data_IF_086565267161
#
_entry.id   IF_086565267161
#
_cell.length_a   1.000
_cell.length_b   1.000
_cell.length_c   1.000
_cell.angle_alpha   90.00
_cell.angle_beta   90.00
_cell.angle_gamma   90.00
#
_symmetry.space_group_name_H-M   'P 1'
#
loop_
_entity.id
_entity.type
_entity.pdbx_description
1 polymer ?
#
# COMPACT_ATOMS: atom_id res chain seq x y z
N UNK A 1 0.89 -10.23 0.31
CA UNK A 1 0.64 -9.26 -0.75
C UNK A 1 -1.09 -8.80 -0.40
N UNK A 2 -0.70 -7.45 -0.14
CA UNK A 2 -2.19 -6.76 0.17
C UNK A 2 -2.71 -5.39 -0.45
N UNK A 3 -3.83 -5.20 -0.63
CA UNK A 3 -4.62 -3.72 -1.33
C UNK A 3 -4.39 -2.65 -0.07
N UNK A 4 -4.61 -1.57 -0.14
CA UNK A 4 -4.45 -0.63 0.82
C UNK A 4 -5.02 0.72 0.14
N UNK A 5 -5.23 1.31 0.21
CA UNK A 5 -5.42 3.10 0.21
C UNK A 5 -4.88 3.56 0.63
N UNK A 6 -4.09 5.04 0.17
CA UNK A 6 -2.83 5.65 0.62
C UNK A 6 -3.80 7.12 1.22
N UNK A 7 -4.16 7.04 2.44
CA UNK A 7 -4.88 7.94 3.42
C UNK A 7 -3.52 9.07 3.84
N UNK A 8 -2.30 8.96 3.62
CA UNK A 8 -1.75 10.04 3.96
C UNK A 8 0.11 9.72 3.47
N UNK A 9 0.84 10.61 4.58
CA UNK A 9 2.12 10.17 4.83
C UNK A 9 2.65 10.69 6.09
N UNK A 10 4.11 10.34 6.13
CA UNK A 10 4.65 10.44 7.24
C UNK A 10 6.04 11.10 7.15
N UNK A 11 6.57 12.18 7.52
CA UNK A 11 7.90 12.63 7.79
C UNK A 11 7.98 12.79 9.00
N UNK A 12 9.68 11.96 9.16
CA UNK A 12 10.41 11.99 10.13
C UNK A 12 11.80 12.14 9.95
N UNK A 13 12.02 13.48 10.83
CA UNK A 13 13.42 13.91 11.22
C UNK A 13 14.79 12.86 11.77
N UNK A 14 14.06 12.16 12.48
CA UNK A 14 15.04 11.25 12.44
C UNK A 14 14.90 9.78 12.28
N UNK A 15 15.36 8.88 11.50
CA UNK A 15 15.24 7.53 11.35
C UNK A 15 16.04 6.94 10.58
N UNK A 16 16.31 5.70 10.32
CA UNK A 16 17.61 4.60 10.25
C UNK A 16 18.36 5.52 9.43
N UNK A 17 19.52 5.47 8.47
CA UNK A 17 19.87 5.66 7.80
C UNK A 17 19.61 5.01 5.93
N UNK A 18 19.17 3.70 6.24
CA UNK A 18 18.74 2.59 5.27
C UNK A 18 17.57 2.85 5.02
N UNK A 19 16.71 3.60 5.55
CA UNK A 19 15.64 4.22 4.68
C UNK A 19 15.26 5.91 4.79
N UNK A 20 16.47 6.62 4.79
CA UNK A 20 16.57 7.70 5.12
C UNK A 20 16.30 8.28 3.55
N UNK A 21 15.67 9.10 3.02
CA UNK A 21 15.31 9.99 1.60
C UNK A 21 14.49 9.04 1.21
N UNK A 22 13.14 8.05 1.70
CA UNK A 22 12.45 7.13 1.58
C UNK A 22 11.15 8.24 1.88
N UNK A 23 10.20 8.06 0.99
CA UNK A 23 8.77 8.28 1.28
C UNK A 23 8.03 7.27 2.19
N UNK A 24 7.64 7.65 3.29
CA UNK A 24 6.74 6.71 4.05
C UNK A 24 5.21 7.47 4.09
N UNK A 25 4.50 5.97 3.82
CA UNK A 25 2.88 6.40 3.54
C UNK A 25 2.06 6.00 4.55
N UNK A 26 1.22 6.23 4.64
CA UNK A 26 -0.06 5.82 5.70
C UNK A 26 -1.09 4.99 4.84
N UNK A 27 -0.97 3.93 5.22
CA UNK A 27 -1.92 2.62 4.37
C UNK A 27 -3.21 2.24 4.91
N UNK A 28 -4.35 2.10 4.85
CA UNK A 28 -5.69 1.95 4.92
C UNK A 28 -5.66 0.81 4.14
N UNK A 29 -5.52 -0.80 4.70
CA UNK A 29 -5.73 -2.37 4.14
C UNK A 29 -7.40 -1.98 3.46
N UNK A 30 -7.52 -2.41 2.36
CA UNK A 30 -8.81 -2.67 1.91
C UNK A 30 -8.89 -4.23 1.06
N UNK A 31 -10.16 -4.35 2.02
CA UNK A 31 -10.42 -6.19 2.04
C UNK A 31 -11.47 -6.36 0.72
N UNK A 32 -11.79 -7.15 0.12
CA UNK A 32 -13.08 -7.73 -0.62
C UNK A 32 -14.13 -7.90 0.62
N UNK A 33 -15.41 -7.23 0.65
CA UNK A 33 -16.58 -7.66 1.41
C UNK A 33 -16.57 -8.65 0.49
N UNK A 34 -17.60 -9.87 2.12
CA UNK A 34 -17.56 -11.06 1.64
C UNK A 34 -18.87 -11.20 1.42
N UNK A 35 -20.21 -9.89 2.15
CA UNK A 35 -21.03 -10.11 1.75
C UNK A 35 -21.87 -9.09 0.61
N UNK A 36 -20.70 -8.05 0.26
CA UNK A 36 -21.02 -7.17 -1.15
C UNK A 36 -19.69 -6.92 -2.06
N UNK A 37 -19.40 -8.08 -2.74
CA UNK A 37 -18.31 -8.51 -3.64
C UNK A 37 -17.92 -7.21 -4.09
N UNK A 38 -18.72 -6.59 -4.78
CA UNK A 38 -18.64 -5.07 -5.50
C UNK A 38 -17.96 -3.92 -4.60
N UNK A 39 -17.45 -3.89 -3.62
CA UNK A 39 -17.22 -3.16 -2.37
C UNK A 39 -16.24 -3.73 -2.19
N UNK A 40 -14.88 -2.95 -1.07
CA UNK A 40 -14.21 -2.68 -0.18
C UNK A 40 -14.27 -2.55 0.88
N UNK A 41 -14.11 -3.14 1.62
CA UNK A 41 -14.23 -3.77 2.86
C UNK A 41 -12.95 -2.58 4.13
N UNK A 42 -12.92 -1.25 4.45
CA UNK A 42 -11.55 -1.01 4.75
C UNK A 42 -11.35 -1.09 6.25
N UNK A 43 -10.21 -1.47 6.18
CA UNK A 43 -9.52 -2.68 7.58
C UNK A 43 -9.50 -0.94 8.59
N UNK A 44 -9.48 -1.65 10.03
CA UNK A 44 -9.98 -0.78 11.08
C UNK A 44 -8.54 -0.28 11.38
N UNK A 45 -7.52 -0.92 11.16
CA UNK A 45 -6.11 0.01 11.29
C UNK A 45 -5.42 0.35 10.50
N UNK A 46 -4.62 1.19 10.55
CA UNK A 46 -3.33 1.67 9.26
C UNK A 46 -2.45 1.64 9.30
N UNK A 47 -1.32 1.20 8.44
CA UNK A 47 0.08 0.65 8.70
C UNK A 47 0.64 1.65 7.83
N UNK A 48 1.87 1.97 8.44
CA UNK A 48 3.42 3.17 7.92
C UNK A 48 4.26 1.99 6.59
N UNK A 49 4.09 2.47 5.88
CA UNK A 49 5.11 1.62 4.72
C UNK A 49 6.06 2.11 3.87
N UNK A 50 6.92 2.23 3.26
CA UNK A 50 8.13 2.61 2.33
C UNK A 50 7.30 2.50 0.99
N UNK A 51 7.63 3.72 0.28
CA UNK A 51 7.35 3.59 -0.48
C UNK A 51 8.16 3.59 -1.87
N UNK A 52 8.08 2.66 -2.63
CA UNK A 52 9.08 2.44 -4.32
C UNK A 52 8.54 2.94 -5.40
N UNK A 53 7.12 3.24 -5.52
CA UNK A 53 6.62 3.20 -6.62
C UNK A 53 6.18 4.88 -6.95
N UNK A 54 6.15 5.72 -5.90
CA UNK A 54 5.91 7.25 -6.00
C UNK A 54 4.32 7.01 -6.04
N UNK A 55 3.68 6.49 -4.86
CA UNK A 55 2.35 6.74 -4.95
C UNK A 55 1.72 8.03 -3.93
N UNK A 56 0.40 8.14 -4.81
CA UNK A 56 -0.14 9.42 -3.68
C UNK A 56 -1.28 9.38 -2.78
N UNK A 57 -1.64 10.15 -2.04
CA UNK A 57 -3.05 10.01 -1.45
C UNK A 57 -4.36 9.75 -2.23
N UNK A 58 -4.99 9.21 -1.84
CA UNK A 58 -6.16 8.32 -2.85
C UNK A 58 -6.15 7.52 -3.83
N UNK A 59 -4.83 6.86 -3.80
CA UNK A 59 -4.53 5.75 -4.91
C UNK A 59 -4.40 4.38 -4.40
N UNK A 60 -4.82 3.16 -4.88
CA UNK A 60 -4.87 2.11 -4.76
C UNK A 60 -3.86 1.27 -4.77
N UNK A 61 -3.35 0.70 -3.80
CA UNK A 61 -1.29 0.18 -3.83
C UNK A 61 -1.68 -1.40 -3.53
N UNK A 62 -0.58 -1.67 -4.16
CA UNK A 62 -0.38 -3.32 -3.67
C UNK A 62 0.62 -2.94 -2.79
N UNK A 63 0.92 -3.59 -1.38
CA UNK A 63 2.10 -3.39 -0.52
C UNK A 63 2.12 -5.11 -0.10
N UNK A 64 3.38 -5.44 0.53
CA UNK A 64 4.07 -6.61 1.73
C UNK A 64 4.15 -6.02 2.41
N UNK A 65 4.25 -6.99 3.46
CA UNK A 65 4.25 -6.86 4.91
C UNK A 65 5.34 -8.29 5.53
N UNK A 66 5.72 -8.14 6.49
CA UNK A 66 6.53 -9.00 7.17
C UNK A 66 8.53 -8.93 6.29
N UNK A 67 9.00 -10.21 6.68
CA UNK A 67 10.06 -10.35 6.47
C UNK A 67 10.25 -10.12 4.74
N UNK A 68 9.06 -10.49 4.28
CA UNK A 68 8.60 -10.78 2.41
C UNK A 68 8.95 -8.45 1.65
N UNK A 69 9.09 -8.02 2.77
CA UNK A 69 9.14 -6.80 2.40
C UNK A 69 10.52 -5.99 2.34
N UNK A 70 11.63 -7.16 2.42
CA UNK A 70 12.72 -7.04 2.37
C UNK A 70 13.39 -7.53 1.24
N UNK A 71 12.58 -8.15 0.34
CA UNK A 71 12.42 -8.45 -0.81
C UNK A 71 12.22 -7.82 -2.34
N UNK A 72 11.62 -6.25 -1.58
CA UNK A 72 11.30 -5.30 -2.71
C UNK A 72 12.65 -4.76 -3.22
N UNK A 73 12.97 -4.11 -4.20
CA UNK A 73 14.39 -3.69 -4.34
C UNK A 73 14.70 -2.43 -3.74
N UNK A 74 16.00 -3.09 -3.28
CA UNK A 74 16.60 -2.05 -2.40
C UNK A 74 16.50 -1.95 -1.14
N UNK A 75 15.76 -2.82 -0.45
CA UNK A 75 15.14 -3.06 0.81
C UNK A 75 15.74 -3.97 1.86
N UNK A 76 16.72 -5.00 1.15
CA UNK A 76 17.48 -6.08 1.80
C UNK A 76 18.04 -5.67 3.67
N UNK A 77 18.50 -4.51 3.53
CA UNK A 77 19.10 -4.22 4.49
C UNK A 77 18.37 -3.05 5.34
N UNK A 78 17.30 -3.01 5.32
CA UNK A 78 16.37 -2.11 5.87
C UNK A 78 15.15 -2.21 6.93
N UNK A 79 14.99 -2.02 7.93
CA UNK A 79 14.28 -2.35 9.13
C UNK A 79 13.00 -1.76 9.03
N UNK A 80 12.28 -2.38 7.48
CA UNK A 80 10.95 -2.03 6.89
C UNK A 80 10.30 -3.81 7.09
N UNK A 81 9.31 -3.57 7.62
CA UNK A 81 7.88 -4.91 7.82
C UNK A 81 6.80 -4.15 6.76
N UNK A 82 6.61 -3.10 5.84
CA UNK A 82 5.63 -2.85 5.30
C UNK A 82 6.56 -2.36 3.94
N UNK A 83 5.83 -2.61 2.58
CA UNK A 83 6.69 -1.92 1.25
C UNK A 83 5.79 -1.36 0.30
N UNK A 84 5.11 -0.48 -0.41
CA UNK A 84 4.73 -0.45 -1.12
C UNK A 84 5.13 -0.72 -2.54
N UNK A 85 4.51 -1.84 -3.75
CA UNK A 85 5.36 -2.64 -4.49
C UNK A 85 4.93 -2.10 -5.83
N UNK A 86 3.78 -1.80 -5.66
CA UNK A 86 2.65 -1.34 -6.84
C UNK A 86 1.66 -0.50 -6.77
N UNK A 87 1.13 0.73 -7.82
CA UNK A 87 0.19 0.73 -7.78
C UNK A 87 -1.05 0.53 -8.60
N UNK A 88 -2.60 0.08 -8.38
CA UNK A 88 -3.30 -0.29 -9.25
C UNK A 88 -3.97 0.51 -9.49
N UNK A 89 -3.76 -0.29 -10.91
CA UNK A 89 -4.98 0.80 -12.19
C UNK A 89 -6.40 0.14 -12.14
N UNK A 90 -6.64 -1.33 -11.80
CA UNK A 90 -8.05 -1.88 -11.61
C UNK A 90 -8.25 -3.02 -10.88
N UNK A 91 -9.44 -3.66 -10.55
CA UNK A 91 -9.27 -4.56 -9.27
C UNK A 91 -11.09 -5.28 -10.11
N UNK A 92 -10.85 -6.62 -10.13
CA UNK A 92 -11.44 -7.05 -10.79
C UNK A 92 -12.20 -8.50 -9.70
N UNK A 93 -13.71 -8.75 -9.22
CA UNK A 93 -13.94 -9.59 -8.43
C UNK A 93 -14.54 -10.46 -9.01
N UNK A 94 -15.00 -11.58 -9.00
CA UNK A 94 -16.16 -12.65 -9.61
C UNK A 94 -16.86 -11.83 -11.05
N UNK A 95 -15.77 -11.67 -12.05
CA UNK A 95 -15.50 -10.89 -13.62
C UNK A 95 -16.67 -9.64 -13.73
N UNK A 96 -16.78 -8.90 -12.34
CA UNK A 96 -17.16 -7.21 -12.28
C UNK A 96 -15.59 -6.55 -11.80
N UNK A 97 -15.26 -5.43 -12.76
CA UNK A 97 -14.64 -4.38 -12.03
C UNK A 97 -15.10 -3.61 -10.95
N UNK A 98 -14.50 -3.30 -10.03
CA UNK A 98 -15.13 -3.37 -8.46
C UNK A 98 -14.14 -2.18 -8.08
N UNK A 99 -13.11 -1.23 -8.88
CA UNK A 99 -11.94 -0.38 -8.91
C UNK A 99 -11.59 0.08 -10.31
N UNK A 100 -11.54 1.33 -10.46
CA UNK A 100 -10.24 1.77 -11.35
C UNK A 100 -9.92 2.84 -11.33
N UNK A 101 -8.50 3.31 -11.24
CA UNK A 101 -8.47 4.94 -10.96
C UNK A 101 -8.21 5.65 -11.67
N UNK A 102 -9.01 5.38 -13.30
CA UNK A 102 -9.63 6.22 -14.70
C UNK A 102 -10.98 6.42 -14.07
N UNK A 103 -11.73 6.92 -13.58
CA UNK A 103 -12.82 7.51 -12.69
C UNK A 103 -13.45 8.76 -14.00
N UNK A 104 -14.42 8.11 -15.21
CA UNK A 104 -14.63 8.88 -15.66
C UNK A 104 -16.29 9.09 -15.32
#
# INVERSE_FOLDING_TARGET
>A
MFLAKVEGSVVSTKKDANISGRKLLILRPQLVDDKDPTKFKPGSNTIVAVDTVGAGVGELVLFTQGSSARLAPNMKDSPVDAVVIGIVDTVDVFGKQIYSARQD
#
